data_IF_768533999033
#
_entry.id   IF_768533999033
#
_cell.length_a   1.000
_cell.length_b   1.000
_cell.length_c   1.000
_cell.angle_alpha   90.00
_cell.angle_beta   90.00
_cell.angle_gamma   90.00
#
_symmetry.space_group_name_H-M   'P 1'
#
loop_
_entity.id
_entity.type
_entity.pdbx_description
1 polymer ?
#
# COMPACT_ATOMS: atom_id res chain seq x y z
N UNK A 1 -56.04 -10.83 45.84
CA UNK A 1 -55.32 -11.51 44.54
C UNK A 1 -55.30 -10.44 43.67
N UNK A 2 -55.05 -8.87 43.90
CA UNK A 2 -54.58 -7.81 43.11
C UNK A 2 -53.10 -7.08 43.14
N UNK A 3 -52.70 -7.57 44.57
CA UNK A 3 -50.65 -7.20 44.79
C UNK A 3 -50.18 -7.92 44.63
N UNK A 4 -50.02 -9.66 44.29
CA UNK A 4 -49.63 -10.29 43.72
C UNK A 4 -48.89 -10.60 42.40
N UNK A 5 -49.64 -9.38 41.30
CA UNK A 5 -49.35 -9.20 39.43
C UNK A 5 -49.14 -8.20 39.47
N UNK A 6 -48.81 -7.12 40.38
CA UNK A 6 -47.73 -6.01 40.08
C UNK A 6 -46.49 -5.92 40.46
N UNK A 7 -46.32 -6.74 41.13
CA UNK A 7 -44.50 -7.24 41.70
C UNK A 7 -44.06 -7.83 40.45
N UNK A 8 -44.63 -8.93 39.87
CA UNK A 8 -43.55 -9.85 38.61
C UNK A 8 -43.41 -9.25 37.63
N UNK A 9 -44.51 -7.99 36.84
CA UNK A 9 -43.94 -7.01 35.82
C UNK A 9 -42.82 -6.07 36.39
N UNK A 10 -42.16 -5.92 37.66
CA UNK A 10 -41.54 -5.29 37.78
C UNK A 10 -40.16 -5.31 37.76
N UNK A 11 -40.30 -6.93 38.28
CA UNK A 11 -38.68 -7.61 37.79
C UNK A 11 -38.29 -7.96 36.48
N UNK A 12 -39.38 -7.95 35.68
CA UNK A 12 -38.80 -8.50 34.40
C UNK A 12 -38.11 -6.92 33.53
N UNK A 13 -38.77 -6.08 34.20
CA UNK A 13 -37.94 -4.56 33.33
C UNK A 13 -36.78 -4.23 33.44
N UNK A 14 -36.09 -4.64 34.56
CA UNK A 14 -34.15 -4.36 35.16
C UNK A 14 -33.63 -5.60 34.36
N UNK A 15 -33.83 -6.56 33.63
CA UNK A 15 -32.99 -7.23 33.17
C UNK A 15 -32.69 -6.87 31.88
N UNK A 16 -33.57 -5.64 31.36
CA UNK A 16 -32.72 -5.08 30.09
C UNK A 16 -31.71 -3.53 30.27
N UNK A 17 -31.35 -3.83 31.50
CA UNK A 17 -30.29 -3.17 31.20
C UNK A 17 -29.21 -3.26 29.76
N UNK A 18 -29.27 -2.64 29.02
CA UNK A 18 -28.66 -2.85 27.79
C UNK A 18 -27.26 -3.58 27.87
N UNK A 19 -27.06 -4.83 27.34
CA UNK A 19 -25.49 -5.08 27.43
C UNK A 19 -25.55 -3.88 26.26
N UNK A 20 -24.89 -3.03 26.46
CA UNK A 20 -23.82 -2.26 25.62
C UNK A 20 -22.43 -2.76 25.39
N UNK A 21 -22.40 -3.29 24.11
CA UNK A 21 -21.44 -3.76 23.53
C UNK A 21 -20.28 -3.10 24.47
N UNK A 22 -19.17 -4.18 25.21
CA UNK A 22 -18.28 -3.71 26.20
C UNK A 22 -17.19 -3.80 24.54
N UNK A 23 -16.88 -2.48 23.45
CA UNK A 23 -16.46 -2.54 23.01
C UNK A 23 -15.11 -2.11 23.11
N UNK A 24 -14.38 -3.01 23.40
CA UNK A 24 -12.95 -3.74 23.23
C UNK A 24 -12.53 -3.15 21.53
N UNK A 25 -12.90 -1.76 21.64
CA UNK A 25 -12.39 -1.49 19.90
C UNK A 25 -10.78 -0.92 20.55
N UNK A 26 -9.58 -1.85 20.38
CA UNK A 26 -8.37 -1.80 19.43
C UNK A 26 -8.99 -0.73 18.50
N UNK A 27 -9.22 0.16 18.27
CA UNK A 27 -9.34 1.56 17.18
C UNK A 27 -8.07 1.88 16.95
N UNK A 28 -7.03 0.92 16.31
CA UNK A 28 -6.13 1.25 15.69
C UNK A 28 -6.59 2.05 13.85
N UNK A 29 -6.82 3.13 13.86
CA UNK A 29 -7.12 4.17 12.85
C UNK A 29 -6.20 4.43 12.10
N UNK A 30 -6.19 3.94 10.62
CA UNK A 30 -4.80 3.65 9.52
C UNK A 30 -5.29 5.54 9.13
N UNK A 31 -4.03 5.45 8.19
CA UNK A 31 -3.81 7.25 7.49
C UNK A 31 -4.98 7.04 6.43
N UNK A 32 -5.85 8.13 6.49
CA UNK A 32 -6.04 8.33 5.07
C UNK A 32 -5.47 8.53 3.93
N UNK A 33 -5.15 7.62 3.47
CA UNK A 33 -4.38 7.17 1.83
C UNK A 33 -5.43 7.62 0.54
N UNK A 34 -6.92 8.24 0.82
CA UNK A 34 -7.81 8.20 -0.34
C UNK A 34 -6.98 9.26 -1.50
N UNK A 35 -7.47 9.90 -2.44
CA UNK A 35 -7.51 10.79 -3.52
C UNK A 35 -8.00 11.27 -4.85
N UNK A 36 -8.37 12.03 -5.23
CA UNK A 36 -9.06 11.99 -6.17
C UNK A 36 -8.42 11.21 -7.88
N UNK A 37 -9.16 10.85 -8.66
CA UNK A 37 -8.79 10.35 -9.79
C UNK A 37 -7.96 11.15 -10.39
N UNK A 38 -6.97 9.98 -11.13
CA UNK A 38 -5.52 10.92 -11.68
C UNK A 38 -5.96 10.11 -13.41
N UNK A 39 -5.05 10.85 -13.58
CA UNK A 39 -4.89 10.60 -15.40
C UNK A 39 -3.86 10.17 -15.86
N UNK A 40 -2.23 9.58 -15.00
CA UNK A 40 -1.50 9.68 -15.12
C UNK A 40 -0.43 10.69 -15.57
N UNK A 41 -0.85 11.92 -15.50
CA UNK A 41 -0.18 13.24 -15.92
C UNK A 41 0.50 13.82 -14.84
N UNK A 42 0.11 13.51 -13.94
CA UNK A 42 0.26 13.97 -12.57
C UNK A 42 1.79 13.25 -12.00
N UNK A 43 2.64 13.83 -11.19
CA UNK A 43 3.56 13.75 -11.09
C UNK A 43 3.67 12.07 -9.96
N UNK A 44 4.60 11.31 -10.08
CA UNK A 44 4.41 10.55 -9.40
C UNK A 44 3.22 9.26 -9.03
N UNK A 45 2.22 9.58 -10.26
CA UNK A 45 1.39 8.39 -10.19
C UNK A 45 1.73 7.30 -11.33
N UNK A 46 2.96 7.68 -12.00
CA UNK A 46 3.17 6.44 -12.84
C UNK A 46 4.78 6.19 -12.31
N UNK A 47 5.50 4.92 -12.23
CA UNK A 47 6.47 4.84 -11.72
C UNK A 47 7.36 5.64 -12.09
N UNK A 48 7.09 5.39 -13.80
CA UNK A 48 8.14 5.77 -14.52
C UNK A 48 7.50 6.97 -15.58
N UNK A 49 8.53 8.15 -15.83
CA UNK A 49 7.72 9.14 -16.46
C UNK A 49 7.54 8.34 -17.95
N UNK A 50 6.84 8.68 -19.14
CA UNK A 50 6.65 8.31 -20.22
C UNK A 50 6.48 10.21 -21.25
N UNK A 51 7.70 10.80 -21.68
CA UNK A 51 7.87 11.62 -21.95
C UNK A 51 7.35 11.90 -23.68
N UNK A 52 6.34 13.08 -23.18
CA UNK A 52 5.25 12.60 -25.36
C UNK A 52 4.23 11.72 -25.26
N UNK A 53 4.35 11.11 -24.00
CA UNK A 53 2.95 10.22 -24.08
C UNK A 53 1.82 10.65 -24.24
N UNK A 54 0.98 10.07 -24.94
CA UNK A 54 -0.74 10.46 -25.60
C UNK A 54 -1.22 10.55 -24.23
N UNK A 55 -2.83 10.84 -23.93
CA UNK A 55 -3.54 10.35 -23.31
C UNK A 55 -3.69 8.71 -23.02
N UNK A 56 -3.66 8.24 -23.93
CA UNK A 56 -4.03 6.71 -24.03
C UNK A 56 -2.77 5.97 -23.40
N UNK A 57 -1.59 6.48 -23.84
CA UNK A 57 -0.20 5.45 -23.59
C UNK A 57 -0.37 6.27 -22.08
N UNK A 58 -0.72 7.31 -21.21
CA UNK A 58 -0.52 7.45 -19.85
C UNK A 58 -1.80 6.28 -19.09
N UNK A 59 -3.08 6.60 -19.83
CA UNK A 59 -3.81 5.25 -19.14
C UNK A 59 -3.62 3.98 -19.07
N UNK A 60 -2.72 3.83 -20.55
CA UNK A 60 -2.27 2.53 -20.72
C UNK A 60 -1.09 2.37 -19.04
N UNK A 61 -0.15 3.20 -19.28
CA UNK A 61 0.61 3.03 -17.70
C UNK A 61 0.08 3.25 -16.48
N UNK A 62 -0.82 3.96 -16.50
CA UNK A 62 -1.95 3.61 -14.98
C UNK A 62 -2.24 2.17 -14.76
N UNK A 63 -2.66 1.67 -16.10
CA UNK A 63 -3.47 -0.11 -15.84
C UNK A 63 -2.01 -1.07 -15.65
N UNK A 64 -1.06 -0.57 -16.64
CA UNK A 64 0.13 -1.70 -16.41
C UNK A 64 0.75 -1.38 -14.71
N UNK A 65 1.06 0.21 -14.13
CA UNK A 65 1.25 0.08 -12.85
C UNK A 65 0.36 0.05 -11.86
N UNK A 66 -0.82 -0.09 -11.89
CA UNK A 66 -1.82 -0.99 -11.06
C UNK A 66 -1.96 -2.74 -11.57
N UNK A 67 -1.69 -3.14 -12.63
CA UNK A 67 -1.19 -4.81 -12.82
C UNK A 67 0.23 -5.06 -11.35
N UNK A 68 0.96 -4.30 -12.19
CA UNK A 68 2.17 -4.86 -11.07
C UNK A 68 1.99 -4.38 -9.67
N UNK A 69 1.58 -3.17 -8.68
CA UNK A 69 1.41 -2.97 -7.58
C UNK A 69 0.34 -4.21 -7.45
N UNK A 70 -0.64 -4.79 -7.72
CA UNK A 70 -1.49 -6.07 -7.12
C UNK A 70 -0.46 -7.47 -7.51
N UNK A 71 0.53 -7.50 -8.35
CA UNK A 71 1.45 -8.82 -8.52
C UNK A 71 2.18 -8.47 -7.07
N UNK A 72 2.79 -7.17 -6.56
CA UNK A 72 3.95 -7.34 -5.62
C UNK A 72 3.07 -7.58 -4.49
N UNK A 73 1.94 -6.82 -3.98
CA UNK A 73 1.08 -7.14 -2.93
C UNK A 73 0.95 -8.63 -2.95
N UNK A 74 0.84 -9.47 -3.88
CA UNK A 74 0.35 -10.65 -3.91
C UNK A 74 1.43 -11.43 -3.30
N UNK A 75 2.93 -10.79 -3.68
CA UNK A 75 4.35 -11.63 -3.25
C UNK A 75 4.19 -10.91 -1.70
N UNK A 76 4.30 -9.78 -1.50
CA UNK A 76 4.96 -9.15 -0.03
C UNK A 76 3.85 -9.22 1.00
N UNK A 77 2.52 -9.45 0.96
CA UNK A 77 1.51 -9.39 1.80
C UNK A 77 0.89 -10.91 2.21
N UNK A 78 2.01 -12.06 1.61
CA UNK A 78 0.81 -13.21 1.97
C UNK A 78 1.29 -13.84 3.25
N UNK A 79 1.95 -13.14 4.36
CA UNK A 79 1.53 -12.82 5.78
C UNK A 79 0.35 -12.94 6.56
N UNK A 80 -0.60 -11.76 5.50
CA UNK A 80 -2.10 -11.75 5.82
C UNK A 80 -2.83 -12.43 4.54
N UNK A 81 -3.37 -13.68 5.43
CA UNK A 81 -4.07 -14.17 3.81
C UNK A 81 -6.02 -13.90 4.26
N UNK A 82 -6.17 -12.83 5.11
CA UNK A 82 -7.66 -12.42 4.68
C UNK A 82 -7.66 -11.18 3.63
N UNK A 83 -6.31 -11.01 3.72
CA UNK A 83 -6.50 -9.73 2.04
C UNK A 83 -6.40 -10.20 0.73
N UNK A 84 -6.59 -12.20 0.54
CA UNK A 84 -6.94 -12.62 -0.64
C UNK A 84 -5.96 -11.92 -1.89
N UNK A 85 -4.72 -11.68 -1.68
CA UNK A 85 -4.54 -10.90 -2.89
C UNK A 85 -3.53 -11.71 -3.77
N UNK A 86 -3.41 -13.32 -3.33
CA UNK A 86 -2.71 -14.02 -4.53
C UNK A 86 -4.22 -14.65 -5.31
N UNK A 87 -5.27 -15.11 -4.73
CA UNK A 87 -5.99 -14.74 -5.54
C UNK A 87 -7.01 -14.02 -6.26
N UNK A 88 -6.76 -12.22 -5.69
CA UNK A 88 -7.37 -11.19 -6.15
C UNK A 88 -6.47 -11.15 -7.39
N UNK A 89 -5.03 -11.60 -7.52
CA UNK A 89 -4.42 -11.21 -8.56
C UNK A 89 -4.53 -12.05 -9.62
N UNK A 90 -5.03 -13.50 -9.10
CA UNK A 90 -4.76 -14.34 -10.42
C UNK A 90 -6.50 -13.95 -10.93
N UNK A 91 -7.34 -13.74 -10.16
CA UNK A 91 -8.61 -13.55 -10.79
C UNK A 91 -8.50 -11.94 -11.73
N UNK A 92 -8.12 -10.89 -11.41
CA UNK A 92 -7.72 -9.80 -12.03
C UNK A 92 -6.95 -10.37 -13.39
N UNK A 93 -5.80 -11.29 -13.42
CA UNK A 93 -4.83 -11.37 -15.10
C UNK A 93 -6.56 -12.12 -15.79
N UNK A 94 -6.93 -12.85 -14.69
CA UNK A 94 -7.95 -13.74 -15.86
C UNK A 94 -9.48 -13.07 -16.41
N UNK A 95 -9.58 -12.14 -15.78
CA UNK A 95 -11.15 -11.80 -15.77
C UNK A 95 -10.79 -10.07 -16.96
N UNK A 96 -9.76 -9.44 -16.58
CA UNK A 96 -8.89 -8.61 -17.81
C UNK A 96 -7.70 -8.71 -18.69
N UNK A 97 -7.75 -10.14 -18.97
CA UNK A 97 -6.77 -10.58 -19.71
C UNK A 97 -6.51 -9.69 -21.28
N UNK A 98 -7.88 -9.59 -21.99
CA UNK A 98 -7.84 -8.69 -23.03
C UNK A 98 -7.47 -7.18 -22.57
N UNK A 99 -8.04 -6.83 -21.82
CA UNK A 99 -7.23 -4.61 -21.67
C UNK A 99 -5.91 -5.19 -21.01
N UNK A 100 -5.27 -6.32 -20.36
CA UNK A 100 -3.70 -6.03 -20.10
C UNK A 100 -2.74 -6.42 -21.51
N UNK A 101 -3.53 -6.91 -22.25
CA UNK A 101 -2.87 -7.34 -23.64
C UNK A 101 -2.67 -5.98 -24.39
N UNK A 102 -3.92 -5.48 -24.73
CA UNK A 102 -4.39 -3.98 -24.84
C UNK A 102 -3.22 -3.14 -24.43
N UNK A 103 -3.28 -2.75 -22.93
CA UNK A 103 -1.97 -2.02 -22.38
C UNK A 103 -0.74 -2.20 -22.75
N UNK A 104 -0.60 -3.76 -22.68
CA UNK A 104 0.84 -3.83 -23.37
C UNK A 104 1.08 -3.82 -24.50
N UNK A 105 0.01 -3.63 -25.53
CA UNK A 105 0.19 -3.54 -26.76
C UNK A 105 0.81 -1.59 -26.94
N UNK A 106 0.00 -0.93 -26.13
CA UNK A 106 -0.49 0.31 -26.59
C UNK A 106 1.05 0.52 -25.76
N UNK A 107 1.99 0.59 -24.79
CA UNK A 107 3.19 0.85 -24.19
C UNK A 107 4.51 0.36 -25.28
N UNK A 108 4.25 -0.72 -25.56
CA UNK A 108 4.96 -1.24 -26.70
C UNK A 108 4.84 -0.50 -28.03
N UNK A 109 4.11 0.20 -28.47
CA UNK A 109 4.08 1.21 -29.43
C UNK A 109 4.49 2.57 -29.06
N UNK A 110 4.32 2.88 -27.93
CA UNK A 110 4.66 4.19 -27.40
C UNK A 110 6.63 4.36 -27.59
N UNK A 111 6.50 3.06 -27.11
CA UNK A 111 8.56 2.67 -26.80
C UNK A 111 9.05 2.39 -28.29
N UNK A 112 8.27 1.55 -29.04
CA UNK A 112 8.84 1.62 -30.42
C UNK A 112 8.40 3.36 -31.17
N UNK A 113 7.62 3.69 -31.02
CA UNK A 113 7.60 4.94 -31.69
C UNK A 113 8.98 6.14 -31.20
N UNK A 114 8.92 6.20 -29.98
CA UNK A 114 9.73 7.21 -28.80
C UNK A 114 11.80 6.58 -29.34
N UNK A 115 11.28 5.52 -29.53
CA UNK A 115 12.86 4.99 -29.18
C UNK A 115 13.65 3.91 -30.37
N UNK A 116 12.42 3.92 -30.92
CA UNK A 116 13.10 2.87 -32.31
C UNK A 116 12.05 1.56 -32.26
N UNK A 117 11.74 0.89 -33.70
CA UNK A 117 10.99 -0.16 -33.71
C UNK A 117 12.00 -1.77 -33.23
N UNK A 118 11.66 -1.98 -32.50
CA UNK A 118 12.32 -3.71 -32.60
C UNK A 118 13.12 -3.60 -31.02
N UNK A 119 14.65 -3.83 -31.19
CA UNK A 119 15.17 -4.16 -30.24
C UNK A 119 15.74 -3.02 -28.96
N UNK A 120 15.30 -1.77 -29.81
CA UNK A 120 15.54 -0.99 -28.70
C UNK A 120 14.11 -0.40 -28.05
N UNK A 121 13.52 -0.25 -28.61
CA UNK A 121 11.90 -0.22 -28.03
C UNK A 121 11.38 -1.26 -27.32
N UNK A 122 11.63 -2.87 -27.20
CA UNK A 122 11.12 -3.96 -26.46
C UNK A 122 12.15 -3.96 -25.23
N UNK A 123 13.40 -3.27 -25.21
CA UNK A 123 14.70 -3.43 -24.50
C UNK A 123 14.10 -2.23 -23.55
N UNK A 124 13.29 -1.15 -23.75
CA UNK A 124 13.03 0.03 -23.54
C UNK A 124 11.42 -0.20 -22.28
N UNK A 125 10.81 -1.03 -23.48
CA UNK A 125 10.14 -1.28 -22.31
C UNK A 125 10.40 -2.22 -20.97
N UNK A 126 11.00 -3.16 -21.33
CA UNK A 126 11.39 -3.75 -20.22
C UNK A 126 12.09 -3.38 -19.00
N UNK A 127 12.72 -2.11 -19.17
CA UNK A 127 13.31 -1.38 -18.77
C UNK A 127 12.73 -0.83 -17.99
N UNK A 128 11.06 -0.05 -18.85
CA UNK A 128 10.12 0.51 -17.72
C UNK A 128 9.06 -0.17 -17.16
N UNK A 129 9.08 -1.61 -17.54
CA UNK A 129 8.31 -2.62 -16.18
C UNK A 129 8.77 -3.04 -15.21
N UNK A 130 10.37 -3.10 -15.49
CA UNK A 130 11.58 -3.05 -14.04
C UNK A 130 11.61 -1.60 -13.20
N UNK A 131 11.60 -0.63 -13.91
CA UNK A 131 11.22 0.26 -12.44
C UNK A 131 9.63 0.26 -12.11
N UNK A 132 8.79 0.06 -12.99
CA UNK A 132 7.26 0.11 -12.25
C UNK A 132 6.84 -0.52 -11.22
N UNK A 133 7.61 -2.09 -11.22
CA UNK A 133 8.06 -3.01 -10.11
C UNK A 133 8.46 -2.16 -9.26
N UNK A 134 9.76 -1.99 -9.09
CA UNK A 134 10.68 -1.25 -7.78
C UNK A 134 10.06 0.18 -7.51
N UNK A 135 9.20 0.73 -8.29
CA UNK A 135 8.31 1.94 -7.84
C UNK A 135 6.81 1.29 -6.74
N UNK A 136 7.05 0.50 -6.46
CA UNK A 136 5.79 0.09 -5.92
C UNK A 136 6.36 -1.05 -4.03
N UNK A 137 8.05 -1.11 -4.05
CA UNK A 137 8.61 -2.11 -3.21
C UNK A 137 9.27 -1.89 -2.22
N UNK A 138 8.08 -0.72 -0.85
CA UNK A 138 8.37 -0.35 -0.14
C UNK A 138 8.43 -0.81 1.44
N UNK A 139 9.19 -1.42 1.87
CA UNK A 139 9.30 -2.36 3.40
C UNK A 139 9.35 -1.08 4.14
N UNK A 140 9.18 -0.54 4.74
CA UNK A 140 8.60 0.96 5.41
C UNK A 140 7.35 1.26 5.72
N UNK A 141 6.98 0.70 4.45
CA UNK A 141 5.23 0.98 4.01
C UNK A 141 4.78 -0.29 3.97
N UNK A 142 5.08 -1.50 4.67
CA UNK A 142 4.49 -2.96 3.83
C UNK A 142 3.05 -2.55 4.54
N UNK A 143 2.78 -2.70 5.27
CA UNK A 143 1.25 -2.26 6.23
C UNK A 143 0.65 -1.61 5.42
N UNK A 144 0.61 -0.80 5.54
CA UNK A 144 -0.68 0.37 4.84
C UNK A 144 -0.86 0.39 3.28
N UNK A 145 0.56 -0.34 2.57
CA UNK A 145 0.58 -0.65 1.09
C UNK A 145 -0.11 -2.41 1.42
N UNK A 146 -0.34 -3.37 1.70
CA UNK A 146 -0.88 -4.53 2.06
C UNK A 146 -2.40 -4.15 1.99
N UNK A 147 -2.61 -2.91 2.87
CA UNK A 147 -3.95 -2.86 3.64
C UNK A 147 -4.67 -2.31 2.18
N UNK A 148 -4.02 -1.48 1.89
CA UNK A 148 -4.53 -0.43 0.64
C UNK A 148 -4.82 -1.45 -0.79
N UNK A 149 -3.47 -2.24 -1.00
CA UNK A 149 -3.57 -3.30 -2.25
C UNK A 149 -4.83 -4.34 -1.93
N UNK A 150 -5.03 -4.77 -0.86
CA UNK A 150 -6.11 -5.71 -0.31
C UNK A 150 -7.34 -5.08 -0.86
N UNK A 151 -8.16 -3.49 -0.52
CA UNK A 151 -9.12 -2.89 -0.51
C UNK A 151 -8.80 -2.69 -2.62
N UNK A 152 -8.17 -2.33 -3.12
CA UNK A 152 -8.52 -1.83 -4.11
C UNK A 152 -8.08 -3.24 -4.95
N UNK A 153 -7.63 -4.29 -4.71
CA UNK A 153 -7.77 -5.80 -5.00
C UNK A 153 -9.18 -6.30 -5.12
N UNK A 154 -10.28 -5.85 -4.73
CA UNK A 154 -11.36 -5.89 -4.63
C UNK A 154 -12.45 -5.41 -5.61
N UNK A 155 -11.51 -4.12 -5.53
CA UNK A 155 -12.68 -3.39 -6.72
C UNK A 155 -11.78 -3.58 -7.86
N UNK A 156 -10.53 -4.32 -8.39
CA UNK A 156 -10.36 -5.04 -9.79
C UNK A 156 -11.34 -6.57 -9.57
N UNK A 157 -11.58 -6.98 -8.74
CA UNK A 157 -12.78 -8.24 -8.89
C UNK A 157 -13.88 -7.94 -9.35
N UNK A 158 -14.44 -6.84 -8.91
CA UNK A 158 -15.80 -6.39 -8.79
C UNK A 158 -15.94 -5.63 -10.13
N UNK A 159 -15.03 -5.27 -10.84
CA UNK A 159 -15.16 -4.33 -12.09
C UNK A 159 -15.58 -5.35 -13.10
N UNK A 160 -16.48 -4.85 -14.52
CA UNK A 160 -16.82 -5.43 -14.87
C UNK A 160 -15.77 -5.63 -16.57
N UNK A 161 -15.72 -6.33 -17.13
CA UNK A 161 -14.56 -6.29 -18.24
C UNK A 161 -14.87 -4.94 -19.11
N UNK A 162 -13.66 -4.79 -19.28
CA UNK A 162 -13.50 -3.49 -19.61
C UNK A 162 -13.52 -2.09 -18.65
N UNK A 163 -13.79 -2.36 -17.64
CA UNK A 163 -13.23 -1.85 -16.30
C UNK A 163 -12.37 -1.59 -15.76
N UNK A 164 -10.86 -2.02 -16.03
CA UNK A 164 -10.40 -2.04 -14.89
C UNK A 164 -9.44 -0.37 -15.26
N UNK A 165 -9.59 -0.19 -16.51
CA UNK A 165 -9.17 1.24 -16.61
C UNK A 165 -9.37 2.17 -15.78
N UNK A 166 -10.73 2.56 -15.21
CA UNK A 166 -11.54 3.25 -13.83
C UNK A 166 -10.96 2.82 -13.09
N UNK A 167 -10.94 1.36 -12.32
CA UNK A 167 -10.42 1.40 -10.94
C UNK A 167 -8.70 1.65 -10.88
N UNK A 168 -7.92 1.72 -12.50
CA UNK A 168 -6.70 2.02 -12.50
C UNK A 168 -6.93 3.66 -12.18
N UNK A 169 -7.71 4.28 -12.64
CA UNK A 169 -7.73 6.37 -12.53
C UNK A 169 -8.31 6.40 -11.30
N UNK A 170 -9.26 5.57 -10.39
CA UNK A 170 -9.89 5.90 -9.33
C UNK A 170 -8.52 5.49 -8.19
N UNK A 171 -7.77 4.47 -8.16
CA UNK A 171 -7.15 3.81 -7.15
C UNK A 171 -5.67 4.00 -7.00
N UNK A 172 -5.01 4.59 -8.43
CA UNK A 172 -3.64 5.16 -8.12
C UNK A 172 -3.39 6.02 -7.33
N UNK A 173 -3.57 6.86 -6.98
CA UNK A 173 -3.39 7.75 -5.87
C UNK A 173 -3.32 7.00 -4.96
N UNK A 174 -4.67 6.64 -4.16
CA UNK A 174 -4.45 5.62 -2.89
C UNK A 174 -3.50 4.15 -3.17
N UNK A 175 -2.82 3.86 -3.69
CA UNK A 175 -2.08 2.56 -3.84
C UNK A 175 -0.72 3.28 -3.64
N UNK A 176 -0.35 4.96 -4.64
CA UNK A 176 0.43 6.24 -4.24
C UNK A 176 0.95 6.30 -2.84
N UNK A 177 -0.14 6.51 -2.33
CA UNK A 177 -0.09 7.16 -1.14
C UNK A 177 -0.31 6.79 0.18
N UNK A 178 -0.12 4.90 -0.06
CA UNK A 178 0.16 3.49 0.95
C UNK A 178 1.45 3.62 0.67
N UNK A 179 2.40 3.95 0.05
CA UNK A 179 3.62 4.14 -0.23
C UNK A 179 4.56 4.83 1.11
N UNK A 180 4.26 5.81 1.79
CA UNK A 180 4.25 6.41 2.57
C UNK A 180 4.42 5.86 4.19
N UNK A 181 5.32 5.60 4.89
CA UNK A 181 5.24 5.00 5.89
C UNK A 181 4.26 5.69 7.01
N UNK A 182 3.07 5.46 7.77
CA UNK A 182 1.88 5.99 8.32
C UNK A 182 2.09 5.02 9.75
N UNK A 183 2.19 5.87 10.84
CA UNK A 183 1.85 5.71 12.31
C UNK A 183 0.56 5.25 12.72
N UNK A 184 0.39 4.81 13.66
CA UNK A 184 -1.42 4.74 14.04
C UNK A 184 -1.56 6.35 14.37
N UNK A 185 -2.67 6.19 14.02
CA UNK A 185 -3.71 7.85 13.91
C UNK A 185 -4.52 7.92 15.13
N UNK A 186 -5.17 7.24 15.81
CA UNK A 186 -6.03 7.27 17.08
C UNK A 186 -5.14 8.07 18.23
N UNK A 187 -4.13 7.42 18.11
CA UNK A 187 -2.60 7.30 19.39
C UNK A 187 -1.83 7.99 18.94
N UNK A 188 -1.53 9.48 19.02
CA UNK A 188 -0.66 9.74 19.26
C UNK A 188 0.16 8.84 20.00
N UNK A 189 1.24 7.82 19.64
CA UNK A 189 2.23 7.34 20.31
C UNK A 189 3.37 8.46 20.04
N UNK A 190 3.49 9.40 20.95
CA UNK A 190 4.98 9.94 21.34
C UNK A 190 5.35 9.29 21.97
N UNK A 191 5.64 8.07 21.60
CA UNK A 191 7.28 7.33 22.02
C UNK A 191 7.79 8.83 21.94
N UNK A 192 8.42 9.06 22.59
CA UNK A 192 10.32 9.48 22.55
C UNK A 192 10.37 8.28 22.62
N UNK A 193 10.45 7.72 21.58
CA UNK A 193 11.73 6.73 20.74
C UNK A 193 12.65 7.05 21.73
N UNK A 194 13.75 6.67 22.47
CA UNK A 194 14.90 6.89 23.17
C UNK A 194 15.77 6.72 21.86
N UNK A 195 15.30 8.10 21.14
CA UNK A 195 16.51 7.73 20.18
C UNK A 195 18.21 7.51 20.91
N UNK A 196 18.27 6.10 19.85
CA UNK A 196 19.77 5.65 20.26
C UNK A 196 20.55 6.74 20.38
N UNK A 197 21.09 6.97 21.63
CA UNK A 197 22.19 7.69 22.66
C UNK A 197 22.74 8.00 20.76
N UNK A 198 23.10 8.79 20.39
CA UNK A 198 24.28 8.35 18.62
C UNK A 198 25.41 8.83 19.36
N UNK A 199 26.53 7.50 20.03
CA UNK A 199 27.68 8.14 19.96
C UNK A 199 28.61 8.89 19.45
N UNK A 200 29.02 9.65 19.31
CA UNK A 200 29.87 10.52 18.95
C UNK A 200 30.95 9.88 18.15
N UNK A 201 31.32 8.53 17.43
CA UNK A 201 31.92 7.76 17.04
C UNK A 201 32.89 8.85 15.95
N UNK A 202 32.89 10.11 15.95
CA UNK A 202 33.81 10.85 15.55
C UNK A 202 34.96 11.53 16.59
N UNK A 203 34.53 11.26 18.01
CA UNK A 203 35.12 11.83 19.23
C UNK A 203 36.87 11.07 19.19
N UNK A 204 37.13 11.36 18.47
CA UNK A 204 39.10 10.68 18.85
C UNK A 204 39.36 10.21 20.00
N UNK A 205 38.55 10.99 21.02
CA UNK A 205 39.59 10.47 22.85
C UNK A 205 38.85 9.27 22.98
N UNK A 206 37.49 8.60 22.36
CA UNK A 206 37.32 7.75 22.49
C UNK A 206 37.68 6.40 21.73
N UNK A 207 38.45 6.63 21.12
CA UNK A 207 39.37 5.57 20.39
C UNK A 207 40.67 5.68 20.70
N UNK A 208 41.27 4.07 21.28
CA UNK A 208 42.76 3.91 21.61
C UNK A 208 42.88 2.73 20.44
N UNK A 209 44.25 3.14 19.67
CA UNK A 209 44.36 1.73 18.58
C UNK A 209 43.50 1.35 18.01
N UNK A 210 41.95 1.95 17.64
CA UNK A 210 41.32 1.47 16.45
C UNK A 210 40.00 0.96 17.57
N UNK A 211 40.35 0.51 18.88
CA UNK A 211 38.93 -0.37 20.03
C UNK A 211 38.74 0.89 20.89
N UNK A 212 37.44 0.79 20.49
CA UNK A 212 35.80 1.85 21.21
C UNK A 212 36.69 1.58 22.99
N UNK A 213 36.52 2.33 23.56
CA UNK A 213 36.70 2.72 24.73
C UNK A 213 35.60 2.67 26.16
N UNK A 214 34.98 1.30 25.94
CA UNK A 214 33.80 1.66 26.53
C UNK A 214 33.64 2.30 28.10
N UNK A 215 34.51 1.87 29.11
CA UNK A 215 35.15 2.80 30.18
C UNK A 215 34.68 4.14 30.46
N UNK A 216 35.74 4.70 29.19
CA UNK A 216 35.20 6.13 28.65
C UNK A 216 34.33 7.19 27.99
N UNK A 217 33.75 6.02 27.13
CA UNK A 217 32.81 6.91 26.40
C UNK A 217 31.10 5.46 26.00
N UNK A 218 31.06 4.97 27.04
CA UNK A 218 30.04 4.11 27.02
C UNK A 218 30.24 2.53 26.12
N UNK A 219 29.40 1.57 27.44
CA UNK A 219 29.35 0.53 26.12
C UNK A 219 28.95 0.43 24.69
N UNK A 220 29.65 -0.72 24.20
CA UNK A 220 29.05 -0.43 22.61
C UNK A 220 27.66 -0.75 21.98
N UNK A 221 27.08 -1.81 22.82
CA UNK A 221 25.63 -2.40 22.70
C UNK A 221 25.06 -1.80 23.94
N UNK A 222 23.69 -1.21 24.13
CA UNK A 222 22.63 -1.33 25.25
C UNK A 222 21.94 -2.57 24.95
N UNK A 223 22.37 -3.71 25.73
CA UNK A 223 21.90 -4.70 26.10
C UNK A 223 20.89 -4.45 27.38
#
# INVERSE_FOLDING_TARGET
MNVLRLMTVGIAAVLFFGAVPAQAQFFFKSADVSGPRVTGAEPGMVSAELPGATPEELSAALVWNLRAAMNLAALQCDFEPTLRLVSNYNALLKNHDPELDRTHATLHNYFNRTLGKGRPGQTALDQYFSRVWSGFSVVAAQYPFCETAGRVGYATLFAPAGGLNDVAHNHMRELRNSLVPWGEQQFLFRYPAPMPVLREFGNERCWRRNVWQERRCGKFYAG
#
